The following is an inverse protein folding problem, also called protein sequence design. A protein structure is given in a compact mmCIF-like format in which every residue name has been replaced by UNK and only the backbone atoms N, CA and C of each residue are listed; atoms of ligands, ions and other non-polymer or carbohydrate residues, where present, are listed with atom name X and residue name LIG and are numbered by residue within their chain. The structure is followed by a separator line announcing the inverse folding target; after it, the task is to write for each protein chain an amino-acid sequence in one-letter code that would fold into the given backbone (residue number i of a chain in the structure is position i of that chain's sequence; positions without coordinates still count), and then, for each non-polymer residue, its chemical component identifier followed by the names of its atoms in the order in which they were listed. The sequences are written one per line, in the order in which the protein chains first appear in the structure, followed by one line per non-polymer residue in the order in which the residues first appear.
data_IF_774377924452
#
_entry.id   IF_774377924452
#
_cell.length_a   1.000
_cell.length_b   1.000
_cell.length_c   1.000
_cell.angle_alpha   90.00
_cell.angle_beta   90.00
_cell.angle_gamma   90.00
#
_symmetry.space_group_name_H-M   'P 1'
#
loop_
_entity.id
_entity.type
_entity.pdbx_description
1 polymer ?
#
# COMPACT_ATOMS: atom_id res chain seq x y z
N UNK A 1 -13.48 -20.13 9.86
CA UNK A 1 -12.59 -19.15 10.61
C UNK A 1 -12.85 -17.87 9.65
N UNK A 2 -13.22 -17.04 10.73
CA UNK A 2 -13.44 -15.77 9.86
C UNK A 2 -12.24 -15.07 9.31
N UNK A 3 -12.95 -14.42 8.61
CA UNK A 3 -11.41 -13.54 7.18
C UNK A 3 -10.80 -12.82 7.58
N UNK A 4 -9.48 -12.91 7.54
CA UNK A 4 -8.54 -11.65 8.13
C UNK A 4 -8.96 -10.56 7.71
N UNK A 5 -9.10 -9.30 8.84
CA UNK A 5 -8.99 -8.04 7.93
C UNK A 5 -7.99 -7.22 7.05
N UNK A 6 -8.74 -6.31 6.34
CA UNK A 6 -8.36 -5.71 5.95
C UNK A 6 -7.82 -4.52 6.92
N UNK A 7 -6.78 -3.69 6.75
CA UNK A 7 -6.35 -2.91 8.09
C UNK A 7 -6.37 -1.32 7.35
N UNK A 8 -6.87 -0.61 7.84
CA UNK A 8 -6.26 0.97 7.45
C UNK A 8 -6.00 2.03 8.44
N UNK A 9 -4.57 2.67 8.43
CA UNK A 9 -4.00 3.36 9.33
C UNK A 9 -4.46 4.99 8.82
N UNK A 10 -5.05 5.87 9.82
CA UNK A 10 -5.62 6.80 9.70
C UNK A 10 -4.63 7.74 10.74
N UNK A 11 -5.20 9.69 10.22
CA UNK A 11 -4.40 10.76 11.18
C UNK A 11 -5.54 11.58 10.90
N UNK A 12 -6.91 11.63 10.72
CA UNK A 12 -7.81 12.48 10.29
C UNK A 12 -7.33 13.62 8.81
N UNK A 13 -6.51 13.08 7.76
CA UNK A 13 -6.01 13.55 6.70
C UNK A 13 -6.74 13.47 5.71
N UNK A 14 -7.15 14.39 4.82
CA UNK A 14 -8.15 14.16 3.16
C UNK A 14 -7.37 12.84 2.75
N UNK A 15 -5.92 13.00 2.83
CA UNK A 15 -5.01 11.47 2.15
C UNK A 15 -5.62 10.89 3.20
N UNK A 16 -5.86 9.96 4.11
CA UNK A 16 -6.03 8.92 4.93
C UNK A 16 -7.71 8.29 4.77
N UNK A 17 -8.86 9.59 4.53
CA UNK A 17 -10.18 9.64 4.41
C UNK A 17 -10.11 8.81 2.60
N UNK A 18 -8.67 9.06 1.92
CA UNK A 18 -8.67 8.62 0.55
C UNK A 18 -8.41 6.76 0.84
N UNK A 19 -7.56 7.19 1.79
CA UNK A 19 -7.23 5.47 2.13
C UNK A 19 -8.35 4.61 2.93
N UNK A 20 -9.35 5.39 3.35
CA UNK A 20 -10.22 4.44 4.00
C UNK A 20 -11.17 4.18 2.69
N UNK A 21 -11.60 5.16 1.79
CA UNK A 21 -12.38 4.87 0.91
C UNK A 21 -11.61 3.56 -0.11
N UNK A 22 -10.40 3.35 -0.45
CA UNK A 22 -9.99 2.56 -0.70
C UNK A 22 -9.98 1.44 -0.24
N UNK A 23 -9.74 1.49 1.39
CA UNK A 23 -9.43 -0.02 1.76
C UNK A 23 -11.18 -0.18 2.01
N UNK A 24 -11.93 0.49 1.76
CA UNK A 24 -13.83 -0.25 2.00
C UNK A 24 -13.90 -0.96 0.59
N UNK A 25 -13.62 -0.34 0.12
CA UNK A 25 -14.13 -1.04 -1.35
C UNK A 25 -12.69 -2.49 -1.61
N UNK A 26 -11.52 -2.48 -0.91
CA UNK A 26 -11.01 -3.05 -1.17
C UNK A 26 -11.40 -4.81 -0.26
N UNK A 27 -11.63 -4.41 1.10
CA UNK A 27 -12.46 -5.04 1.96
C UNK A 27 -13.70 -5.42 1.25
N UNK A 28 -14.74 -5.09 1.05
CA UNK A 28 -15.80 -5.33 -0.04
C UNK A 28 -15.48 -6.51 -1.13
N UNK A 29 -14.82 -6.24 -1.92
CA UNK A 29 -14.24 -7.13 -2.89
C UNK A 29 -13.22 -8.38 -1.98
N UNK A 30 -12.72 -8.23 -1.26
CA UNK A 30 -12.32 -9.52 -0.44
C UNK A 30 -12.94 -10.22 0.17
N UNK A 31 -14.41 -9.81 0.80
CA UNK A 31 -15.59 -10.02 1.63
C UNK A 31 -14.77 -10.08 2.86
N UNK A 32 -14.25 -9.44 3.26
CA UNK A 32 -13.22 -9.52 4.42
C UNK A 32 -13.67 -7.47 5.32
N UNK A 33 -13.69 -8.22 6.67
CA UNK A 33 -14.36 -6.79 7.64
C UNK A 33 -12.99 -5.98 7.29
N UNK A 34 -13.54 -4.97 7.70
CA UNK A 34 -12.38 -3.50 7.53
C UNK A 34 -12.19 -2.91 9.62
N UNK A 35 -11.13 -3.17 9.04
CA UNK A 35 -9.94 -2.63 10.35
C UNK A 35 -9.87 -1.23 10.37
N UNK A 36 -10.64 -0.08 10.95
CA UNK A 36 -9.98 1.14 11.18
C UNK A 36 -8.77 1.66 12.23
N UNK A 37 -7.69 2.20 12.25
CA UNK A 37 -6.90 2.03 13.65
C UNK A 37 -5.91 3.60 13.41
N UNK A 38 -6.37 4.17 14.06
CA UNK A 38 -5.74 5.60 14.66
C UNK A 38 -4.49 5.39 15.94
N UNK A 39 -3.83 6.37 15.74
CA UNK A 39 -3.08 6.54 17.38
C UNK A 39 -2.72 7.34 18.15
N UNK A 40 -3.30 7.60 18.93
CA UNK A 40 -3.26 8.87 20.23
C UNK A 40 -1.88 9.02 20.12
N UNK A 41 -0.92 9.68 19.10
CA UNK A 41 0.55 10.13 19.79
C UNK A 41 0.64 11.66 20.77
N UNK A 42 1.03 11.57 21.72
CA UNK A 42 1.50 12.63 22.35
C UNK A 42 2.90 13.30 21.33
N UNK A 43 2.94 14.61 21.18
CA UNK A 43 4.14 15.12 20.50
C UNK A 43 5.15 14.93 21.34
N UNK A 44 6.07 14.44 20.47
CA UNK A 44 7.64 14.76 20.85
C UNK A 44 8.23 15.78 22.22
N UNK A 45 7.55 16.89 21.70
CA UNK A 45 7.71 18.72 22.38
C UNK A 45 6.55 19.04 22.66
N UNK A 46 6.03 18.63 23.78
CA UNK A 46 4.97 19.91 23.60
C UNK A 46 4.92 21.04 24.43
N UNK A 47 4.79 21.67 23.62
CA UNK A 47 4.59 23.64 23.31
C UNK A 47 3.52 23.28 25.25
N UNK A 48 4.15 24.70 25.57
CA UNK A 48 3.18 24.40 26.93
C UNK A 48 2.01 25.20 26.59
N UNK A 49 0.82 24.41 26.90
CA UNK A 49 -0.51 25.27 26.74
C UNK A 49 -0.83 25.23 27.64
N UNK A 50 -1.96 26.30 28.37
CA UNK A 50 -2.74 27.46 29.25
C UNK A 50 -3.12 26.54 30.05
N UNK A 51 -3.69 25.20 29.20
CA UNK A 51 -4.29 23.93 30.26
C UNK A 51 -3.69 22.68 30.78
N UNK A 52 -2.56 22.91 30.49
CA UNK A 52 -1.35 22.41 31.48
C UNK A 52 -1.44 20.65 30.30
N UNK A 53 -0.87 19.47 30.97
CA UNK A 53 -0.83 18.05 30.20
C UNK A 53 -2.01 17.87 30.04
N UNK A 54 -2.90 17.50 31.05
CA UNK A 54 -4.19 16.26 30.75
C UNK A 54 -5.09 17.77 29.78
N UNK A 55 -5.03 18.80 29.58
CA UNK A 55 -5.93 19.80 28.66
C UNK A 55 -5.65 18.95 27.35
N UNK A 56 -4.05 18.49 27.15
CA UNK A 56 -3.35 18.37 25.87
C UNK A 56 -3.92 17.02 25.36
N UNK A 57 -3.44 16.13 26.43
CA UNK A 57 -3.95 15.04 26.56
C UNK A 57 -5.67 14.71 25.88
N UNK A 58 -6.47 15.16 26.54
CA UNK A 58 -7.91 14.83 26.09
C UNK A 58 -8.20 15.52 24.66
N UNK A 59 -7.83 16.70 24.29
CA UNK A 59 -7.61 16.93 22.87
C UNK A 59 -7.11 16.41 22.06
N UNK A 60 -5.47 15.45 21.60
CA UNK A 60 -5.38 14.37 21.26
C UNK A 60 -6.52 13.46 21.18
N UNK A 61 -6.75 12.89 22.29
CA UNK A 61 -7.85 11.93 22.30
C UNK A 61 -8.36 12.47 21.40
N UNK A 62 -9.20 13.28 21.81
CA UNK A 62 -10.72 13.85 20.84
C UNK A 62 -10.21 13.82 19.32
N UNK A 63 -9.32 14.66 19.02
CA UNK A 63 -9.03 14.22 17.81
C UNK A 63 -8.85 13.49 17.10
N UNK A 64 -8.49 12.35 17.85
CA UNK A 64 -8.12 10.90 17.15
C UNK A 64 -9.46 9.98 17.16
N UNK A 65 -10.62 10.58 18.22
CA UNK A 65 -11.57 10.15 18.46
C UNK A 65 -12.57 10.28 16.88
N UNK A 66 -12.51 11.47 16.89
CA UNK A 66 -13.05 12.47 15.37
C UNK A 66 -12.39 11.90 14.15
N UNK A 67 -11.20 12.00 14.08
CA UNK A 67 -10.62 11.02 13.03
C UNK A 67 -11.33 9.72 12.95
N UNK A 68 -11.53 8.52 13.89
CA UNK A 68 -12.14 7.65 13.50
C UNK A 68 -13.45 7.91 13.10
N UNK A 69 -14.54 8.31 14.03
CA UNK A 69 -15.63 8.66 13.50
C UNK A 69 -15.96 9.04 11.76
N UNK A 70 -15.09 10.03 11.90
CA UNK A 70 -15.00 10.63 10.28
C UNK A 70 -14.78 9.33 9.54
N UNK A 71 -13.72 8.49 9.73
CA UNK A 71 -13.59 7.40 8.95
C UNK A 71 -14.27 5.82 8.55
N UNK A 72 -15.00 6.07 9.67
CA UNK A 72 -15.96 5.00 10.21
C UNK A 72 -17.46 5.20 8.97
N UNK A 73 -17.71 6.41 9.10
CA UNK A 73 -18.77 7.52 8.13
C UNK A 73 -18.28 7.08 6.84
N UNK A 74 -16.95 7.13 6.36
CA UNK A 74 -16.78 7.04 4.99
C UNK A 74 -16.73 6.09 4.68
N UNK A 75 -15.84 4.79 5.17
CA UNK A 75 -16.47 3.98 4.84
C UNK A 75 -17.64 3.22 4.58
N UNK A 76 -18.71 3.37 5.30
CA UNK A 76 -19.99 3.31 5.50
C UNK A 76 -20.58 4.16 4.26
N UNK A 77 -20.15 5.11 4.21
CA UNK A 77 -20.87 6.38 2.27
C UNK A 77 -20.48 5.03 1.31
N UNK A 78 -19.05 4.31 1.05
CA UNK A 78 -18.28 3.72 0.21
C UNK A 78 -18.83 2.15 -0.17
N UNK A 79 -19.24 1.71 1.10
CA UNK A 79 -19.42 -0.17 1.39
C UNK A 79 -20.81 0.30 2.23
N UNK A 80 -21.65 0.39 1.72
CA UNK A 80 -22.90 -0.23 3.19
C UNK A 80 -22.88 -1.29 3.16
N UNK A 81 -22.77 -1.58 4.59
CA UNK A 81 -23.19 -3.20 4.98
C UNK A 81 -22.03 -3.59 5.43
N UNK A 82 -20.35 -2.89 4.98
CA UNK A 82 -19.56 -3.59 5.39
C UNK A 82 -19.11 -3.31 6.98
N UNK A 83 -18.94 -4.68 7.59
CA UNK A 83 -18.49 -4.67 9.20
C UNK A 83 -17.16 -4.04 9.22
N UNK A 84 -17.15 -3.13 9.67
CA UNK A 84 -16.20 -2.59 10.17
C UNK A 84 -16.29 -2.16 11.44
N UNK A 85 -14.62 -2.90 12.16
CA UNK A 85 -14.16 -2.21 13.57
C UNK A 85 -13.37 -0.67 13.53
N UNK A 86 -13.25 0.07 14.35
CA UNK A 86 -12.16 1.23 14.57
C UNK A 86 -11.45 0.95 15.88
N UNK A 87 -10.43 1.40 16.03
CA UNK A 87 -9.65 1.07 17.46
C UNK A 87 -8.19 2.52 17.31
N UNK A 88 -8.73 2.76 18.64
CA UNK A 88 -7.41 3.28 19.27
C UNK A 88 -6.37 2.96 19.88
N UNK A 89 -5.51 2.89 18.95
CA UNK A 89 -3.96 2.31 19.37
C UNK A 89 -2.90 3.44 20.55
N UNK A 90 -2.34 2.81 20.83
CA UNK A 90 -1.36 3.48 21.88
C UNK A 90 0.13 3.54 21.45
N UNK A 91 1.17 4.12 21.65
CA UNK A 91 2.50 3.66 21.24
C UNK A 91 3.21 4.86 20.08
N UNK A 92 3.88 4.18 19.48
CA UNK A 92 4.56 5.31 18.69
C UNK A 92 3.52 5.28 16.99
N UNK A 93 3.38 6.33 16.31
CA UNK A 93 2.45 5.70 15.40
C UNK A 93 2.88 4.84 14.01
N UNK A 94 4.10 4.87 13.51
CA UNK A 94 4.93 4.05 13.03
C UNK A 94 5.02 2.96 12.92
N UNK A 95 5.19 2.24 14.07
CA UNK A 95 5.01 1.27 14.49
C UNK A 95 3.84 0.40 15.00
N UNK A 96 3.18 1.31 15.69
CA UNK A 96 1.73 0.78 16.07
C UNK A 96 1.17 0.82 15.03
N UNK A 97 0.95 1.23 13.83
CA UNK A 97 0.23 0.93 12.30
C UNK A 97 0.74 -0.07 11.80
N UNK A 98 2.35 -0.35 12.00
CA UNK A 98 2.89 -1.63 10.89
C UNK A 98 2.40 -2.53 11.78
N UNK A 99 2.58 -2.87 13.17
CA UNK A 99 2.14 -3.94 14.00
C UNK A 99 0.64 -4.16 13.64
N UNK A 100 -0.13 -3.29 13.48
CA UNK A 100 -1.92 -4.07 13.10
C UNK A 100 -1.58 -4.52 12.42
N UNK A 101 -0.85 -4.53 11.04
CA UNK A 101 -1.04 -5.66 9.99
C UNK A 101 -0.26 -6.71 10.38
N UNK A 102 0.07 -7.06 11.50
CA UNK A 102 -0.20 -8.34 12.46
C UNK A 102 -1.64 -9.16 12.12
N UNK A 103 -1.87 -10.88 11.34
CA UNK A 103 -2.80 -10.72 11.13
C UNK A 103 -4.03 -10.33 9.82
N UNK A 104 -3.47 -9.69 9.62
CA UNK A 104 -4.15 -8.53 8.28
C UNK A 104 -4.50 -9.40 7.00
N UNK A 105 -5.35 -9.43 5.95
CA UNK A 105 -4.95 -9.26 4.65
C UNK A 105 -4.05 -8.30 3.87
N UNK A 106 -4.21 -7.33 4.04
CA UNK A 106 -3.60 -6.02 3.80
C UNK A 106 -3.99 -5.32 5.07
N UNK A 107 -2.82 -4.33 4.86
CA UNK A 107 -2.67 -2.78 5.68
C UNK A 107 -2.62 -1.31 4.97
N UNK A 108 -3.35 -0.55 4.47
CA UNK A 108 -3.57 0.34 3.70
C UNK A 108 -3.25 1.55 4.14
N UNK A 109 -2.59 2.72 3.68
CA UNK A 109 -2.34 4.26 4.63
C UNK A 109 -2.30 5.18 3.43
N UNK A 110 -2.52 6.34 3.64
CA UNK A 110 -2.15 7.16 2.91
C UNK A 110 -0.92 7.73 2.64
N UNK A 111 -0.41 8.07 0.86
CA UNK A 111 0.74 8.60 1.08
C UNK A 111 1.41 9.70 2.56
N UNK A 112 0.67 10.93 2.50
CA UNK A 112 0.97 12.00 3.29
C UNK A 112 -0.13 11.30 4.77
N UNK A 113 0.08 12.11 5.29
CA UNK A 113 -0.86 12.84 6.74
C UNK A 113 -0.97 14.45 7.14
N UNK A 114 -1.31 14.28 8.46
CA UNK A 114 -1.39 15.83 8.96
C UNK A 114 -0.29 16.77 8.47
N UNK A 115 0.78 16.55 8.42
CA UNK A 115 2.05 17.57 8.59
C UNK A 115 2.43 18.19 7.67
N UNK A 116 1.42 18.14 6.16
CA UNK A 116 1.43 18.74 5.33
C UNK A 116 2.56 19.66 4.65
N UNK A 117 4.04 18.95 4.90
CA UNK A 117 4.64 19.46 4.07
C UNK A 117 4.84 19.37 2.64
N UNK A 118 4.29 19.90 1.90
CA UNK A 118 4.38 19.92 0.95
C UNK A 118 5.38 19.58 -0.30
N UNK A 119 6.64 19.27 0.34
CA UNK A 119 7.85 19.04 -0.12
C UNK A 119 8.35 17.53 0.04
N UNK A 120 7.47 16.94 0.92
CA UNK A 120 7.36 15.71 1.19
C UNK A 120 7.10 14.87 0.38
N UNK A 121 7.19 13.95 -0.28
CA UNK A 121 6.56 12.91 -1.84
C UNK A 121 6.08 12.09 -0.98
N UNK A 122 6.45 11.24 0.40
CA UNK A 122 6.38 10.64 1.33
C UNK A 122 6.44 10.68 2.48
N UNK A 123 4.89 10.42 3.59
CA UNK A 123 4.99 10.32 5.02
C UNK A 123 6.12 9.55 5.79
N UNK A 124 6.56 10.00 6.98
CA UNK A 124 7.31 9.09 7.88
C UNK A 124 6.49 7.97 7.97
N UNK A 125 5.63 7.97 8.53
CA UNK A 125 4.79 6.92 8.71
C UNK A 125 4.21 5.88 7.70
N UNK A 126 4.02 6.35 6.61
CA UNK A 126 4.09 5.78 5.55
C UNK A 126 4.95 4.96 5.29
N UNK A 127 6.21 5.42 5.37
CA UNK A 127 7.54 5.37 4.78
C UNK A 127 7.90 3.72 5.20
N UNK A 128 7.77 4.16 6.85
CA UNK A 128 8.01 3.24 7.73
C UNK A 128 6.84 1.59 7.87
N UNK A 129 5.69 2.00 7.71
CA UNK A 129 4.74 1.15 7.29
C UNK A 129 4.86 0.40 6.63
N UNK A 130 5.46 0.90 5.16
CA UNK A 130 6.00 -0.16 3.63
C UNK A 130 7.16 -0.98 4.05
N UNK A 131 8.07 -0.42 4.62
CA UNK A 131 9.22 -1.06 5.18
C UNK A 131 8.83 -2.55 6.18
N UNK A 132 8.33 -2.31 6.90
CA UNK A 132 8.01 -2.78 8.34
C UNK A 132 6.90 -3.80 8.76
N UNK A 133 6.21 -3.47 8.14
CA UNK A 133 4.43 -4.31 8.04
C UNK A 133 4.59 -5.46 7.69
N UNK A 134 4.21 -6.53 8.43
CA UNK A 134 4.05 -8.13 8.41
C UNK A 134 3.46 -8.64 6.68
N UNK A 135 2.71 -7.63 6.40
CA UNK A 135 1.90 -7.88 5.56
C UNK A 135 2.09 -7.35 3.99
N UNK A 136 1.28 -7.29 2.76
CA UNK A 136 1.05 -6.69 2.32
C UNK A 136 0.71 -4.70 2.78
N UNK A 137 1.55 -4.13 2.12
CA UNK A 137 1.21 -2.40 2.32
C UNK A 137 0.37 -1.87 0.74
N UNK A 138 -0.60 -1.53 1.19
CA UNK A 138 -1.22 -0.21 0.22
C UNK A 138 -0.98 0.99 0.38
N UNK A 139 -0.26 2.26 -0.38
CA UNK A 139 -0.01 3.42 -0.01
C UNK A 139 -0.75 3.87 -1.21
N UNK A 140 -1.94 5.00 -0.61
CA UNK A 140 -3.15 5.41 -1.19
C UNK A 140 -2.22 6.73 -1.90
N UNK A 141 -2.38 7.39 -2.83
CA UNK A 141 -2.16 8.31 -3.37
C UNK A 141 -3.31 8.93 -4.00
N UNK A 142 -3.77 10.18 -4.61
CA UNK A 142 -4.66 10.66 -5.02
C UNK A 142 -3.75 11.83 -5.82
N UNK A 143 -3.66 12.09 -6.95
CA UNK A 143 -2.98 12.72 -8.16
C UNK A 143 -4.44 12.96 -8.75
N UNK A 144 -4.74 14.10 -8.68
CA UNK A 144 -6.13 15.06 -9.74
C UNK A 144 -6.90 14.09 -10.85
N UNK A 145 -5.35 13.37 -11.63
CA UNK A 145 -5.41 12.73 -12.81
C UNK A 145 -5.95 11.24 -12.33
N UNK A 146 -5.80 10.58 -11.10
CA UNK A 146 -5.49 9.61 -11.09
C UNK A 146 -6.47 8.57 -11.70
N UNK A 147 -6.09 7.26 -12.11
CA UNK A 147 -6.66 6.46 -12.94
C UNK A 147 -7.60 5.81 -12.24
N UNK A 148 -8.43 5.63 -13.49
CA UNK A 148 -9.85 5.24 -13.18
C UNK A 148 -9.37 3.61 -12.10
N UNK A 149 -10.50 3.20 -11.09
CA UNK A 149 -10.58 1.94 -10.00
C UNK A 149 -10.95 1.00 -11.18
N UNK A 150 -10.53 0.76 -12.76
CA UNK A 150 -10.80 -0.37 -13.80
C UNK A 150 -9.55 -0.63 -14.42
N UNK A 151 -8.78 0.55 -13.93
CA UNK A 151 -7.50 0.17 -14.72
C UNK A 151 -6.69 -0.95 -14.53
N UNK A 152 -5.22 -1.65 -15.06
CA UNK A 152 -4.86 -2.86 -15.36
C UNK A 152 -3.69 -2.87 -13.79
N UNK A 153 -3.63 -4.13 -13.41
CA UNK A 153 -2.60 -4.35 -12.55
C UNK A 153 -1.39 -4.56 -12.57
N UNK A 154 -0.38 -4.08 -12.29
CA UNK A 154 1.13 -4.14 -12.80
C UNK A 154 1.84 -4.54 -12.01
N UNK A 155 2.77 -5.39 -12.48
CA UNK A 155 3.58 -5.84 -11.30
C UNK A 155 4.79 -5.88 -11.82
N UNK A 156 5.87 -5.23 -10.94
CA UNK A 156 7.43 -5.30 -11.07
C UNK A 156 8.22 -6.52 -10.83
N UNK A 157 8.97 -7.39 -11.83
CA UNK A 157 9.36 -8.19 -11.60
C UNK A 157 11.38 -8.21 -11.66
N UNK A 158 11.46 -9.12 -11.04
CA UNK A 158 12.85 -8.79 -11.18
C UNK A 158 13.25 -10.79 -10.90
N UNK A 159 14.28 -10.84 -11.73
CA UNK A 159 14.94 -12.30 -12.12
C UNK A 159 14.96 -13.32 -10.76
N UNK A 160 14.82 -12.59 -9.74
CA UNK A 160 15.21 -13.63 -8.22
C UNK A 160 13.73 -13.98 -7.79
N UNK A 161 12.34 -13.27 -8.32
CA UNK A 161 10.99 -13.21 -7.94
C UNK A 161 10.27 -13.81 -8.60
N UNK A 162 10.17 -14.71 -9.99
CA UNK A 162 9.60 -15.82 -10.68
C UNK A 162 8.74 -16.24 -9.83
N UNK A 163 8.62 -16.83 -8.58
CA UNK A 163 7.41 -17.59 -7.49
C UNK A 163 7.13 -16.69 -6.69
N UNK A 164 7.62 -15.00 -6.50
CA UNK A 164 7.39 -14.13 -5.19
C UNK A 164 5.96 -14.28 -4.83
N UNK A 165 6.21 -13.69 -3.60
CA UNK A 165 4.60 -13.26 -2.60
C UNK A 165 3.77 -12.18 -3.97
N UNK A 166 4.84 -11.32 -4.52
CA UNK A 166 4.61 -9.94 -4.89
C UNK A 166 3.53 -10.52 -6.23
N UNK A 167 4.01 -11.61 -7.09
CA UNK A 167 3.32 -11.62 -8.79
C UNK A 167 2.38 -12.65 -7.65
N UNK A 168 1.83 -13.26 -7.08
CA UNK A 168 1.19 -14.07 -6.20
C UNK A 168 -0.06 -12.77 -5.93
N UNK A 169 -0.02 -11.92 -5.00
CA UNK A 169 -0.24 -10.83 -4.78
C UNK A 169 -1.47 -10.09 -6.22
N UNK A 170 -0.18 -9.72 -7.16
CA UNK A 170 -0.83 -9.53 -8.34
C UNK A 170 -1.77 -10.32 -9.37
N UNK A 171 -1.63 -11.18 -9.32
CA UNK A 171 -2.94 -12.43 -9.58
C UNK A 171 -3.80 -12.26 -9.04
N UNK A 172 -3.95 -12.62 -7.94
CA UNK A 172 -4.78 -12.23 -7.23
C UNK A 172 -5.93 -10.80 -7.17
N UNK A 173 -4.90 -9.78 -6.99
CA UNK A 173 -5.65 -8.26 -7.04
C UNK A 173 -6.27 -8.52 -8.47
N UNK A 174 -5.87 -9.17 -9.95
CA UNK A 174 -6.02 -9.24 -11.42
C UNK A 174 -7.46 -9.45 -11.26
N UNK A 175 -7.56 -11.33 -10.68
CA UNK A 175 -8.61 -11.57 -10.39
C UNK A 175 -9.95 -11.27 -9.62
N UNK A 176 -9.91 -10.53 -8.36
CA UNK A 176 -10.41 -9.94 -7.96
C UNK A 176 -11.16 -8.64 -8.08
N UNK A 177 -11.13 -7.90 -9.45
CA UNK A 177 -10.81 -7.08 -10.33
C UNK A 177 -11.59 -7.44 -11.19
N UNK A 178 -11.12 -8.71 -11.73
CA UNK A 178 -11.34 -8.60 -13.25
C UNK A 178 -10.56 -7.82 -14.11
N UNK A 179 -9.50 -7.96 -13.89
CA UNK A 179 -8.88 -6.92 -14.22
C UNK A 179 -7.81 -7.48 -15.41
N UNK A 180 -7.19 -6.63 -16.39
CA UNK A 180 -5.93 -7.78 -16.71
C UNK A 180 -4.37 -6.97 -16.16
N UNK A 181 -3.27 -8.14 -16.26
CA UNK A 181 -2.01 -7.96 -15.46
C UNK A 181 -1.03 -7.58 -16.64
N UNK A 182 -0.19 -6.45 -15.98
CA UNK A 182 1.10 -6.61 -17.32
C UNK A 182 2.32 -6.67 -15.65
N UNK A 183 3.36 -7.83 -16.51
CA UNK A 183 4.26 -7.75 -15.67
C UNK A 183 5.42 -6.98 -16.44
N UNK A 184 6.19 -6.68 -15.97
CA UNK A 184 7.06 -5.30 -15.83
C UNK A 184 8.48 -5.85 -15.38
N UNK A 185 9.63 -5.91 -16.45
CA UNK A 185 10.94 -6.31 -15.97
C UNK A 185 11.90 -5.09 -16.71
N UNK A 186 11.88 -4.18 -15.67
CA UNK A 186 13.17 -3.49 -16.10
C UNK A 186 14.49 -3.83 -16.38
N UNK A 187 15.11 -3.05 -17.46
CA UNK A 187 16.60 -3.72 -17.82
C UNK A 187 17.17 -2.65 -18.31
N UNK A 188 18.59 -3.07 -18.35
CA UNK A 188 19.77 -1.99 -18.52
C UNK A 188 21.17 -2.49 -19.59
N UNK A 189 21.58 -2.11 -20.19
CA UNK A 189 22.49 -2.38 -20.84
C UNK A 189 22.01 -3.10 -22.15
N UNK A 190 23.62 -3.77 -23.09
CA UNK A 190 22.62 -4.24 -24.39
C UNK A 190 22.66 -5.55 -24.49
N UNK A 191 21.35 -6.39 -24.64
CA UNK A 191 20.78 -7.59 -24.73
C UNK A 191 19.82 -7.95 -23.74
N UNK A 192 19.96 -7.09 -22.62
CA UNK A 192 19.11 -7.51 -21.66
C UNK A 192 17.25 -7.40 -21.76
N UNK A 193 16.80 -6.91 -23.15
CA UNK A 193 15.58 -6.94 -23.25
C UNK A 193 15.17 -8.33 -23.83
N UNK A 194 16.16 -9.14 -23.94
CA UNK A 194 15.55 -10.93 -24.57
C UNK A 194 15.86 -11.64 -22.82
N UNK A 195 16.80 -11.20 -22.15
CA UNK A 195 16.73 -11.84 -21.02
C UNK A 195 15.80 -11.68 -20.13
N UNK A 196 15.15 -10.41 -19.84
CA UNK A 196 14.05 -9.71 -19.25
C UNK A 196 13.09 -10.43 -19.43
N UNK A 197 12.57 -10.79 -21.01
CA UNK A 197 11.26 -11.05 -21.67
C UNK A 197 11.52 -12.90 -21.36
N UNK A 198 12.39 -13.48 -21.42
CA UNK A 198 13.08 -14.80 -20.53
C UNK A 198 12.61 -15.04 -19.40
N UNK A 199 12.92 -14.10 -18.44
CA UNK A 199 12.36 -13.98 -17.11
C UNK A 199 10.74 -13.98 -16.50
N UNK A 200 10.32 -13.33 -17.58
CA UNK A 200 8.84 -12.95 -17.50
C UNK A 200 8.11 -13.88 -18.68
N UNK A 201 8.54 -13.96 -19.56
CA UNK A 201 7.57 -15.18 -19.70
C UNK A 201 7.62 -16.75 -19.25
N UNK A 202 8.87 -17.03 -18.65
CA UNK A 202 9.08 -17.90 -17.63
C UNK A 202 7.63 -17.36 -16.15
N UNK A 203 7.99 -16.49 -15.75
CA UNK A 203 7.02 -16.13 -14.36
C UNK A 203 5.80 -16.34 -14.92
N UNK A 204 5.10 -16.02 -15.80
CA UNK A 204 3.84 -15.72 -16.14
C UNK A 204 3.39 -17.49 -16.31
N UNK A 205 4.26 -18.46 -16.56
CA UNK A 205 3.84 -19.69 -17.82
C UNK A 205 3.06 -20.42 -16.05
N UNK A 206 4.17 -20.32 -15.08
CA UNK A 206 3.39 -20.61 -13.68
C UNK A 206 1.97 -20.65 -13.15
N UNK A 207 2.03 -19.26 -13.45
CA UNK A 207 0.73 -18.36 -12.63
C UNK A 207 -0.48 -18.49 -13.93
N UNK A 208 -0.46 -18.64 -14.92
CA UNK A 208 -1.67 -18.46 -15.89
C UNK A 208 -2.30 -19.82 -15.59
N UNK A 209 -1.69 -20.97 -15.70
CA UNK A 209 -2.29 -22.41 -14.75
C UNK A 209 -3.17 -21.73 -13.84
N UNK A 210 -3.33 -21.30 -12.60
CA UNK A 210 -3.32 -20.93 -11.55
C UNK A 210 -4.58 -20.19 -11.44
N UNK A 211 -4.30 -19.50 -12.42
CA UNK A 211 -5.50 -17.73 -12.89
C UNK A 211 -5.84 -17.95 -13.87
N UNK A 212 -6.65 -18.73 -14.64
CA UNK A 212 -6.79 -18.67 -16.49
C UNK A 212 -7.96 -17.63 -16.58
N UNK A 213 -8.08 -17.14 -15.87
CA UNK A 213 -9.33 -15.79 -15.74
C UNK A 213 -8.29 -14.34 -16.35
N UNK A 214 -7.23 -14.69 -15.64
CA UNK A 214 -6.25 -13.36 -15.66
C UNK A 214 -5.62 -13.56 -17.27
N UNK A 215 -6.34 -11.78 -17.88
CA UNK A 215 -5.28 -11.67 -19.32
C UNK A 215 -4.11 -11.50 -18.83
N UNK A 216 -2.70 -11.99 -18.84
CA UNK A 216 -1.52 -11.78 -18.32
C UNK A 216 -0.59 -11.74 -19.41
N UNK A 217 0.28 -9.73 -19.13
CA UNK A 217 1.25 -9.98 -20.70
C UNK A 217 2.53 -9.19 -20.26
N UNK A 218 3.92 -9.57 -20.91
CA UNK A 218 4.63 -9.66 -20.39
C UNK A 218 5.52 -8.08 -20.78
N UNK A 219 6.00 -7.28 -20.29
CA UNK A 219 6.86 -6.49 -20.74
C UNK A 219 7.97 -6.08 -20.23
N UNK A 220 9.08 -6.26 -21.29
CA UNK A 220 10.26 -5.65 -20.53
C UNK A 220 10.93 -4.43 -21.14
N UNK A 221 11.01 -3.52 -20.27
CA UNK A 221 11.43 -1.83 -20.23
C UNK A 221 12.47 -1.48 -20.11
N UNK A 222 12.82 -0.69 -21.05
CA UNK A 222 14.49 -0.29 -20.48
C UNK A 222 14.56 0.90 -19.74
N UNK A 223 15.24 0.99 -18.28
CA UNK A 223 15.22 1.95 -17.64
C UNK A 223 15.27 1.74 -15.93
N UNK A 224 15.40 2.76 -15.55
CA UNK A 224 15.84 2.44 -13.60
C UNK A 224 14.04 1.89 -12.98
N UNK A 225 13.84 0.44 -12.37
CA UNK A 225 12.73 -0.11 -12.31
C UNK A 225 11.58 0.70 -11.73
N UNK A 226 11.95 1.65 -10.64
CA UNK A 226 11.42 2.19 -9.51
C UNK A 226 10.55 3.63 -10.77
N UNK A 227 11.24 4.04 -11.59
CA UNK A 227 10.70 5.10 -12.67
C UNK A 227 10.11 4.40 -13.57
N UNK A 228 10.43 3.54 -13.99
CA UNK A 228 9.26 2.46 -15.52
C UNK A 228 7.77 2.18 -14.84
N UNK A 229 7.88 2.12 -12.97
CA UNK A 229 6.76 1.62 -12.73
C UNK A 229 5.79 2.59 -12.13
N UNK A 230 6.54 3.66 -12.56
CA UNK A 230 5.97 5.21 -11.59
C UNK A 230 5.32 5.14 -12.97
N UNK A 231 5.86 5.63 -13.72
CA UNK A 231 5.15 5.93 -15.64
C UNK A 231 4.01 4.78 -15.56
N UNK A 232 4.43 3.53 -15.48
CA UNK A 232 3.21 2.57 -15.24
C UNK A 232 1.77 2.87 -14.01
N UNK A 233 2.02 3.69 -13.31
CA UNK A 233 1.05 3.96 -12.30
C UNK A 233 -0.15 5.12 -12.60
N UNK A 234 0.57 5.81 -13.45
CA UNK A 234 -0.77 6.97 -14.15
C UNK A 234 -1.98 6.26 -14.57
N UNK A 235 -1.94 4.90 -14.99
CA UNK A 235 -2.73 4.32 -15.45
C UNK A 235 -3.27 2.71 -15.18
N UNK A 236 -2.66 2.62 -14.18
CA UNK A 236 -2.89 1.50 -13.55
C UNK A 236 -3.25 1.39 -12.28
N UNK A 237 -4.59 0.53 -11.91
CA UNK A 237 -5.29 0.76 -10.66
C UNK A 237 -4.31 -0.13 -9.79
N UNK A 238 -3.48 -0.99 -9.97
CA UNK A 238 -2.48 -0.77 -8.83
C UNK A 238 -1.38 -1.41 -9.31
N UNK A 239 -0.01 -0.66 -8.69
CA UNK A 239 0.97 -0.75 -9.24
C UNK A 239 1.83 -2.12 -7.86
N UNK A 240 2.10 -3.12 -8.07
CA UNK A 240 2.86 -4.26 -7.09
C UNK A 240 3.80 -4.20 -7.50
N UNK A 241 4.93 -3.95 -6.58
CA UNK A 241 6.51 -4.46 -6.21
C UNK A 241 6.69 -5.36 -4.49
N UNK A 242 7.96 -6.21 -4.88
CA UNK A 242 7.95 -7.03 -3.80
C UNK A 242 9.15 -6.01 -2.93
N UNK A 243 9.16 -6.18 -1.74
CA UNK A 243 10.03 -5.53 -0.70
C UNK A 243 10.75 -6.98 -0.46
N UNK A 244 12.13 -7.07 -0.70
CA UNK A 244 13.36 -7.91 -0.15
C UNK A 244 13.75 -7.17 1.40
N UNK A 245 14.31 -7.48 2.41
CA UNK A 245 15.00 -7.52 3.16
C UNK A 245 16.38 -8.35 2.50
N UNK A 246 17.44 -7.21 2.51
CA UNK A 246 19.03 -7.82 2.12
C UNK A 246 19.25 -8.27 3.57
N UNK A 247 19.92 -9.89 4.07
CA UNK A 247 20.32 -10.03 4.93
C UNK A 247 21.09 -9.69 5.83
N UNK A 248 20.69 -8.75 6.98
CA UNK A 248 22.02 -7.82 8.07
C UNK A 248 21.64 -6.35 7.48
N UNK A 249 20.58 -5.97 6.46
CA UNK A 249 20.84 -4.29 6.14
C UNK A 249 19.68 -3.53 6.76
N UNK A 250 19.28 -4.38 7.80
CA UNK A 250 17.51 -3.63 8.31
C UNK A 250 16.48 -3.59 7.23
N UNK A 251 15.64 -3.27 8.05
CA UNK A 251 14.54 -3.11 7.03
C UNK A 251 13.95 -1.79 6.48
N UNK A 252 15.08 -1.75 5.35
CA UNK A 252 15.30 -1.16 4.10
C UNK A 252 14.16 -1.65 2.81
N UNK A 253 13.45 -0.54 2.49
CA UNK A 253 12.59 -0.61 1.37
C UNK A 253 13.06 -0.97 0.37
N UNK A 254 14.41 -0.81 -0.41
CA UNK A 254 15.32 -1.04 -1.31
C UNK A 254 14.78 0.31 -2.25
N UNK A 255 15.70 1.00 -3.40
CA UNK A 255 15.64 1.84 -4.01
C UNK A 255 14.59 1.61 -5.21
N UNK A 256 14.19 0.54 -6.12
CA UNK A 256 13.14 0.75 -6.52
C UNK A 256 11.61 0.85 -5.86
N UNK A 257 11.31 0.65 -5.05
CA UNK A 257 10.26 0.29 -4.45
C UNK A 257 10.62 2.01 -3.65
N UNK A 258 11.20 2.72 -3.13
CA UNK A 258 11.25 3.57 -2.47
C UNK A 258 11.33 4.88 -3.87
N UNK A 259 11.86 4.98 -4.65
CA UNK A 259 11.54 5.37 -6.28
C UNK A 259 10.42 5.27 -6.50
N UNK A 260 9.51 4.10 -6.54
CA UNK A 260 8.28 4.48 -7.25
C UNK A 260 7.37 4.97 -6.31
N UNK A 261 7.67 4.55 -5.19
CA UNK A 261 6.68 5.34 -3.44
C UNK A 261 6.83 7.09 -4.03
N UNK A 262 8.22 7.50 -4.55
CA UNK A 262 8.31 8.52 -4.50
C UNK A 262 7.77 9.43 -5.92
N UNK A 263 7.57 8.47 -7.09
CA UNK A 263 6.86 9.17 -8.19
C UNK A 263 5.25 8.83 -8.85
N UNK A 264 5.06 7.71 -7.78
CA UNK A 264 4.03 7.13 -8.35
C UNK A 264 2.41 8.24 -7.78
N UNK A 265 1.97 8.21 -9.32
CA UNK A 265 0.78 9.31 -9.00
C UNK A 265 -0.77 8.04 -9.01
N UNK A 266 -0.54 6.71 -8.67
CA UNK A 266 -1.50 5.45 -8.30
C UNK A 266 -1.21 5.02 -7.02
N UNK A 267 -2.43 4.58 -6.65
CA UNK A 267 -2.03 3.14 -5.34
C UNK A 267 -0.70 2.31 -5.97
N UNK A 268 -0.04 2.19 -5.07
CA UNK A 268 1.56 1.20 -4.82
C UNK A 268 1.09 0.32 -3.81
N UNK A 269 1.47 -0.78 -4.21
CA UNK A 269 1.46 -2.22 -2.81
C UNK A 269 2.87 -2.76 -2.99
N UNK A 270 3.57 -2.54 -1.53
CA UNK A 270 4.66 -3.17 -1.38
C UNK A 270 4.53 -4.60 -0.70
N UNK A 271 5.02 -6.04 -1.61
CA UNK A 271 4.61 -6.90 -0.76
C UNK A 271 6.04 -7.13 -0.39
N UNK A 272 6.14 -7.68 1.04
CA UNK A 272 6.78 -8.63 1.80
C UNK A 272 6.84 -9.79 0.92
N UNK A 273 8.44 -10.04 0.82
CA UNK A 273 9.17 -11.32 0.40
C UNK A 273 9.89 -11.96 1.11
N UNK A 274 9.81 -12.81 1.15
CA UNK A 274 11.19 -13.90 1.97
C UNK A 274 12.47 -14.02 1.00
N UNK A 275 13.20 -14.09 1.45
CA UNK A 275 14.66 -14.66 0.71
C UNK A 275 14.82 -15.33 0.26
#
# INVERSE_FOLDING_TARGET
MAAKPVVVGVDGSEEALRAVEWAAQEAERRKAPLRIVTVAAMPPRMRPSNEGPEGVANELLKSSTDALDASVARAGEVAPGLITDADLLSGQPDQAIADSGSGAQLLVVGARGMSGFVALVLGSVSRYVASHAPCPVVVVRHDADAPAADGEIVVGVRESMAASEAVAFAFEEAALRGADLVAVHAWHGSGGEQHATSILTETLSEWRDKYPAVAARPEAVSGHPGHVLADYSARAALVVIGRHGAPGAGHAIGSAPHTLLGHARGPVAIVPCES
#
